data_IF_601403894320
#
_entry.id   IF_601403894320
#
_cell.length_a   1.000
_cell.length_b   1.000
_cell.length_c   1.000
_cell.angle_alpha   90.00
_cell.angle_beta   90.00
_cell.angle_gamma   90.00
#
_symmetry.space_group_name_H-M   'P 1'
#
loop_
_entity.id
_entity.type
_entity.pdbx_description
1 polymer ?
#
# COMPACT_ATOMS: atom_id res chain seq x y z
N UNK A 1 11.18 21.79 32.22
CA UNK A 1 10.26 21.46 30.94
C UNK A 1 9.10 20.60 31.73
N UNK A 2 7.72 21.44 31.48
CA UNK A 2 6.90 21.07 31.79
C UNK A 2 6.38 19.57 31.52
N UNK A 3 6.74 18.30 32.50
CA UNK A 3 6.13 17.19 31.98
C UNK A 3 4.42 16.87 31.44
N UNK A 4 4.34 17.33 30.10
CA UNK A 4 3.21 16.73 29.23
C UNK A 4 2.72 15.28 29.48
N UNK A 5 2.08 15.20 30.49
CA UNK A 5 1.69 13.94 31.09
C UNK A 5 1.05 12.87 29.21
N UNK A 6 1.58 12.08 29.04
CA UNK A 6 1.07 11.59 27.64
C UNK A 6 -0.19 11.59 27.50
N UNK A 7 -1.16 12.40 26.30
CA UNK A 7 -2.01 12.19 26.31
C UNK A 7 -2.98 11.23 25.93
N UNK A 8 -4.30 10.82 26.49
CA UNK A 8 -5.05 9.66 26.68
C UNK A 8 -5.76 9.27 25.21
N UNK A 9 -5.77 10.55 24.75
CA UNK A 9 -6.46 10.85 23.19
C UNK A 9 -4.93 10.12 22.02
N UNK A 10 -3.84 10.27 22.47
CA UNK A 10 -2.46 10.14 21.53
C UNK A 10 -2.31 8.49 21.81
N UNK A 11 -2.46 7.67 22.86
CA UNK A 11 -2.60 6.48 23.05
C UNK A 11 -3.20 5.62 22.38
N UNK A 12 -4.98 6.19 22.48
CA UNK A 12 -6.18 5.44 21.64
C UNK A 12 -5.81 5.14 20.16
N UNK A 13 -5.15 6.94 19.50
CA UNK A 13 -5.08 6.94 18.26
C UNK A 13 -3.63 5.97 17.74
N UNK A 14 -2.68 5.80 18.58
CA UNK A 14 -1.77 4.66 17.99
C UNK A 14 -2.40 3.52 18.31
N UNK A 15 -2.78 3.05 18.95
CA UNK A 15 -3.69 1.66 19.42
C UNK A 15 -4.52 1.67 18.12
N UNK A 16 -5.37 2.25 17.81
CA UNK A 16 -6.42 2.17 16.42
C UNK A 16 -5.34 2.04 15.33
N UNK A 17 -4.32 2.94 15.38
CA UNK A 17 -3.18 2.83 13.77
C UNK A 17 -2.72 1.45 13.89
N UNK A 18 -2.02 1.15 15.05
CA UNK A 18 -1.69 -0.41 15.31
C UNK A 18 -3.00 -1.67 14.74
N UNK A 19 -4.31 -1.14 15.12
CA UNK A 19 -5.12 -2.13 15.19
C UNK A 19 -5.66 -2.44 13.28
N UNK A 20 -5.30 -0.93 12.88
CA UNK A 20 -5.67 -1.06 11.47
C UNK A 20 -4.46 -1.86 10.53
N UNK A 21 -2.96 -1.56 10.97
CA UNK A 21 -2.31 -2.32 10.28
C UNK A 21 -2.23 -4.10 10.35
N UNK A 22 -2.85 -4.06 11.14
CA UNK A 22 -2.30 -5.39 11.71
C UNK A 22 -4.01 -6.10 11.04
N UNK A 23 -5.46 -5.32 10.67
CA UNK A 23 -6.31 -5.57 10.08
C UNK A 23 -5.61 -5.94 8.69
N UNK A 24 -5.01 -5.07 8.00
CA UNK A 24 -4.73 -4.74 6.76
C UNK A 24 -3.68 -6.12 6.26
N UNK A 25 -2.60 -6.15 7.09
CA UNK A 25 -1.87 -7.34 7.34
C UNK A 25 -2.63 -8.89 7.20
N UNK A 26 -3.41 -9.19 7.95
CA UNK A 26 -4.42 -10.18 8.10
C UNK A 26 -5.14 -10.35 7.02
N UNK A 27 -5.74 -9.17 6.25
CA UNK A 27 -6.30 -9.39 5.18
C UNK A 27 -5.70 -9.70 4.00
N UNK A 28 -4.18 -9.42 4.20
CA UNK A 28 -3.55 -9.58 2.78
C UNK A 28 -3.01 -11.59 2.57
N UNK A 29 -2.23 -11.90 4.10
CA UNK A 29 -2.28 -12.97 4.81
C UNK A 29 -3.63 -14.24 4.15
N UNK A 30 -4.63 -13.63 4.41
CA UNK A 30 -5.65 -14.67 4.01
C UNK A 30 -5.98 -14.11 2.79
N UNK A 31 -5.48 -13.35 1.65
CA UNK A 31 -5.86 -13.39 0.43
C UNK A 31 -4.85 -14.05 -0.39
N UNK A 32 -3.52 -13.88 -0.23
CA UNK A 32 -2.19 -15.13 -0.07
C UNK A 32 -2.89 -16.68 -0.25
N UNK A 33 -3.25 -16.97 1.30
CA UNK A 33 -3.60 -17.95 1.72
C UNK A 33 -4.55 -18.66 1.17
N UNK A 34 -5.86 -18.13 0.32
CA UNK A 34 -7.06 -18.25 -0.53
C UNK A 34 -6.68 -18.27 -1.85
N UNK A 35 -5.42 -18.11 -2.27
CA UNK A 35 -4.99 -18.37 -3.57
C UNK A 35 -5.53 -17.69 -4.51
N UNK A 36 -6.34 -16.79 -4.26
CA UNK A 36 -6.68 -15.41 -5.01
C UNK A 36 -5.48 -14.72 -4.94
N UNK A 37 -4.62 -14.55 -4.87
CA UNK A 37 -3.18 -13.68 -5.40
C UNK A 37 -2.54 -14.29 -6.52
N UNK A 38 -2.87 -13.07 -7.75
CA UNK A 38 -1.85 -13.44 -9.02
C UNK A 38 -0.41 -12.56 -8.13
N UNK A 39 -0.32 -12.36 -7.01
CA UNK A 39 1.35 -11.64 -6.71
C UNK A 39 1.68 -12.86 -6.61
N UNK A 40 3.28 -12.45 -6.69
CA UNK A 40 4.34 -13.14 -6.94
C UNK A 40 5.21 -13.24 -5.52
N UNK A 41 5.28 -14.92 -4.85
CA UNK A 41 5.63 -14.86 -3.35
C UNK A 41 6.87 -13.68 -2.64
N UNK A 42 7.36 -13.38 -3.81
CA UNK A 42 8.19 -12.00 -3.37
C UNK A 42 8.02 -10.94 -3.46
N UNK A 43 7.09 -10.19 -3.94
CA UNK A 43 5.75 -9.13 -3.07
C UNK A 43 5.20 -9.35 -1.78
N UNK A 44 4.51 -10.05 -1.72
CA UNK A 44 4.07 -10.84 -0.27
C UNK A 44 4.90 -11.01 0.91
N UNK A 45 6.21 -11.11 0.60
CA UNK A 45 7.24 -10.56 1.56
C UNK A 45 7.42 -9.46 1.43
N UNK A 46 7.89 -8.55 0.68
CA UNK A 46 8.12 -7.34 0.63
C UNK A 46 7.06 -6.39 1.71
N UNK A 47 5.78 -7.11 1.11
CA UNK A 47 4.65 -6.51 1.72
C UNK A 47 4.77 -6.62 3.45
N UNK A 48 4.70 -7.90 3.71
CA UNK A 48 5.18 -7.79 5.23
C UNK A 48 5.99 -8.07 5.93
N UNK A 49 7.41 -7.77 5.14
CA UNK A 49 8.34 -6.18 5.66
C UNK A 49 7.84 -5.09 5.96
N UNK A 50 7.20 -4.62 4.78
CA UNK A 50 6.39 -3.17 4.83
C UNK A 50 5.90 -3.00 5.86
N UNK A 51 4.83 -3.39 6.24
CA UNK A 51 3.78 -3.41 7.18
C UNK A 51 4.47 -3.60 8.51
N UNK A 52 5.51 -4.79 8.93
CA UNK A 52 6.05 -5.49 9.86
C UNK A 52 6.74 -3.73 10.43
N UNK A 53 7.42 -3.26 9.53
CA UNK A 53 8.33 -2.03 9.64
C UNK A 53 7.90 -0.69 10.51
N UNK A 54 6.15 -0.92 9.62
CA UNK A 54 5.40 0.21 10.09
C UNK A 54 4.43 -0.22 11.36
N UNK A 55 4.44 -1.32 11.67
CA UNK A 55 4.24 -2.04 13.03
C UNK A 55 4.95 -1.46 14.49
N UNK A 56 6.23 -1.76 13.88
CA UNK A 56 7.25 -1.61 14.54
C UNK A 56 7.60 0.03 15.12
N UNK A 57 7.22 0.92 14.14
CA UNK A 57 7.34 2.31 13.92
C UNK A 57 6.22 2.29 15.37
N UNK A 58 5.10 2.29 14.75
CA UNK A 58 4.24 2.91 15.99
C UNK A 58 4.30 2.08 17.04
N UNK A 59 4.48 0.40 17.58
CA UNK A 59 5.05 -0.17 18.33
C UNK A 59 6.05 1.03 19.18
N UNK A 60 7.27 0.93 18.62
CA UNK A 60 7.86 1.89 19.32
C UNK A 60 7.85 3.49 19.53
N UNK A 61 7.13 3.53 19.27
CA UNK A 61 6.51 5.46 19.38
C UNK A 61 5.30 5.14 20.98
N UNK A 62 4.69 3.69 20.88
CA UNK A 62 3.92 3.92 22.01
C UNK A 62 4.43 3.43 23.11
N UNK A 63 5.73 2.25 23.03
CA UNK A 63 6.38 2.00 23.97
C UNK A 63 7.11 3.12 24.60
N UNK A 64 7.45 3.93 23.65
CA UNK A 64 8.71 5.06 24.27
C UNK A 64 8.19 5.93 24.84
N UNK A 65 6.22 6.12 24.58
CA UNK A 65 5.73 7.08 25.20
C UNK A 65 5.21 6.55 26.21
N UNK A 66 4.23 5.62 26.37
CA UNK A 66 3.91 5.25 27.44
C UNK A 66 4.31 3.69 28.20
N UNK A 67 5.16 3.62 27.84
CA UNK A 67 5.13 1.78 28.55
C UNK A 67 6.79 1.87 29.00
N UNK A 68 7.98 2.44 28.67
CA UNK A 68 9.42 2.90 29.19
C UNK A 68 9.33 4.09 29.60
N UNK A 69 9.65 3.96 31.00
CA UNK A 69 10.21 5.34 31.83
C UNK A 69 11.55 5.37 31.95
N UNK A 70 12.23 6.13 31.40
CA UNK A 70 13.44 6.57 31.02
C UNK A 70 13.87 7.28 32.29
N UNK A 71 15.14 6.28 32.88
CA UNK A 71 15.58 6.74 34.31
C UNK A 71 16.44 7.89 33.70
N UNK A 72 17.37 8.28 32.32
CA UNK A 72 18.18 8.83 32.68
C UNK A 72 17.69 9.73 30.58
N UNK A 73 17.45 11.10 31.11
CA UNK A 73 17.49 12.10 29.81
C UNK A 73 18.19 11.26 28.58
N UNK A 74 19.54 10.85 28.73
CA UNK A 74 21.12 10.18 27.75
C UNK A 74 20.39 9.47 27.18
N UNK A 75 19.57 8.24 27.90
CA UNK A 75 18.96 7.11 27.35
C UNK A 75 17.71 7.61 26.67
N UNK A 76 16.90 8.62 26.92
CA UNK A 76 15.62 8.49 25.92
C UNK A 76 16.06 9.60 24.67
N UNK A 77 17.29 10.20 24.83
CA UNK A 77 17.46 11.02 23.94
C UNK A 77 18.37 9.62 22.26
N UNK A 78 19.10 9.00 23.42
CA UNK A 78 19.42 7.82 22.57
C UNK A 78 18.22 7.22 21.57
N UNK A 79 17.38 6.42 22.56
CA UNK A 79 16.06 5.71 21.90
C UNK A 79 15.65 6.39 20.86
N UNK A 80 15.44 8.27 20.78
CA UNK A 80 14.23 8.66 20.43
C UNK A 80 15.55 8.92 18.69
N UNK A 81 16.89 9.04 18.87
CA UNK A 81 17.56 9.04 17.98
C UNK A 81 17.73 7.61 16.59
N UNK A 82 17.81 7.14 17.64
CA UNK A 82 17.51 5.70 17.24
C UNK A 82 16.34 5.19 15.90
N UNK A 83 15.07 6.18 16.70
CA UNK A 83 13.87 6.06 16.08
C UNK A 83 13.81 6.77 15.14
N UNK A 84 14.37 8.19 15.37
CA UNK A 84 14.49 9.07 13.69
C UNK A 84 15.14 8.81 12.55
N UNK A 85 16.49 8.14 13.09
CA UNK A 85 17.09 7.15 11.60
C UNK A 85 16.23 6.34 11.36
N UNK A 86 15.37 5.56 11.97
CA UNK A 86 14.40 4.27 11.46
C UNK A 86 13.15 4.75 10.98
N UNK A 87 12.92 5.35 11.11
CA UNK A 87 11.52 6.31 10.49
C UNK A 87 11.33 7.28 8.99
N UNK A 88 12.76 7.30 8.77
CA UNK A 88 12.98 7.71 6.90
C UNK A 88 13.05 6.37 6.15
N UNK A 89 14.15 5.55 6.63
CA UNK A 89 14.52 3.94 6.22
C UNK A 89 12.79 3.13 5.77
N UNK A 90 11.47 3.25 7.02
CA UNK A 90 10.39 3.07 6.94
C UNK A 90 10.00 3.86 5.73
N UNK A 91 9.81 4.85 5.51
CA UNK A 91 9.01 5.45 4.34
C UNK A 91 9.37 5.43 3.79
N UNK A 92 11.00 5.32 3.04
CA UNK A 92 11.16 5.22 2.32
C UNK A 92 11.46 3.86 1.25
N UNK A 93 10.99 2.61 2.07
CA UNK A 93 10.45 1.25 1.91
C UNK A 93 8.83 0.94 1.42
N UNK A 94 8.24 2.19 1.98
CA UNK A 94 6.65 2.15 1.88
C UNK A 94 6.68 3.16 -0.08
N UNK A 95 7.63 4.01 0.28
CA UNK A 95 8.08 4.67 -0.89
C UNK A 95 8.12 3.62 -2.31
N UNK A 96 9.02 3.19 -2.12
CA UNK A 96 9.68 2.43 -3.08
C UNK A 96 8.39 0.92 -3.19
N UNK A 97 7.61 0.28 -2.55
CA UNK A 97 7.15 -0.03 -2.42
C UNK A 97 5.28 0.41 -3.31
N UNK A 98 5.42 1.64 -2.89
CA UNK A 98 3.92 1.85 -3.26
C UNK A 98 4.46 2.33 -4.99
N UNK A 99 5.61 2.80 -5.57
CA UNK A 99 5.66 2.77 -6.97
C UNK A 99 6.32 1.80 -7.38
N UNK A 100 6.63 0.73 -6.80
CA UNK A 100 6.24 -0.90 -7.43
C UNK A 100 4.87 -1.09 -8.24
N UNK A 101 4.17 -0.92 -6.98
CA UNK A 101 2.66 -1.58 -6.83
C UNK A 101 1.93 -0.32 -7.84
N UNK A 102 2.56 0.94 -8.40
CA UNK A 102 2.06 1.87 -9.38
C UNK A 102 2.73 1.30 -10.55
N UNK A 103 3.85 0.84 -10.41
CA UNK A 103 4.12 0.58 -12.19
C UNK A 103 3.33 -0.93 -12.41
N UNK A 104 3.26 -1.87 -11.53
CA UNK A 104 2.52 -3.08 -11.96
C UNK A 104 0.82 -2.59 -12.44
N UNK A 105 0.36 -1.82 -11.34
CA UNK A 105 -0.94 -1.77 -11.96
C UNK A 105 -1.17 -0.90 -13.52
N UNK A 106 -0.07 0.24 -13.82
CA UNK A 106 -0.21 0.29 -15.13
C UNK A 106 0.32 -0.55 -16.00
N UNK A 107 1.18 -1.63 -16.42
CA UNK A 107 1.09 -2.32 -16.97
C UNK A 107 -0.25 -3.42 -17.31
N UNK A 108 -0.86 -3.71 -16.07
CA UNK A 108 -2.16 -4.26 -16.53
C UNK A 108 -3.28 -3.43 -16.91
N UNK A 109 -3.17 -2.11 -16.69
CA UNK A 109 -4.31 -1.11 -17.35
C UNK A 109 -3.94 -0.89 -18.91
N UNK A 110 -2.89 -1.45 -18.82
CA UNK A 110 -1.91 -1.29 -20.40
C UNK A 110 -2.31 -2.44 -21.33
N UNK A 111 -2.29 -3.20 -20.56
CA UNK A 111 -3.09 -4.67 -21.39
C UNK A 111 -4.77 -4.96 -21.60
N UNK A 112 -5.38 -4.09 -20.93
CA UNK A 112 -6.51 -4.09 -20.35
C UNK A 112 -7.16 -3.15 -21.59
N UNK A 113 -6.59 -2.20 -21.62
CA UNK A 113 -6.63 -1.12 -22.88
C UNK A 113 -6.42 -1.15 -24.20
N UNK A 114 -5.33 -2.07 -24.23
CA UNK A 114 -5.06 -2.37 -25.77
C UNK A 114 -6.17 -3.65 -26.16
N UNK A 115 -6.89 -4.35 -25.40
CA UNK A 115 -7.73 -5.68 -25.31
C UNK A 115 -9.20 -4.32 -26.12
N UNK A 116 -9.82 -3.80 -24.97
CA UNK A 116 -10.38 -2.77 -25.31
C UNK A 116 -10.47 -2.20 -27.05
N UNK A 117 -9.24 -1.87 -26.96
CA UNK A 117 -9.20 -0.95 -28.79
C UNK A 117 -9.50 -2.20 -29.50
N UNK A 118 -8.65 -2.94 -29.50
CA UNK A 118 -9.18 -4.36 -30.27
C UNK A 118 -10.21 -4.27 -30.14
N UNK A 119 -11.44 -5.05 -29.67
CA UNK A 119 -12.61 -5.05 -29.65
C UNK A 119 -13.12 -3.89 -30.23
N UNK A 120 -12.49 -2.65 -29.85
CA UNK A 120 -13.30 -1.53 -30.49
C UNK A 120 -13.02 -1.46 -32.40
N UNK A 121 -11.88 -1.93 -32.70
CA UNK A 121 -11.52 -2.26 -33.84
C UNK A 121 -12.31 -2.86 -34.61
N UNK A 122 -12.14 -4.29 -34.15
CA UNK A 122 -13.01 -5.48 -34.85
C UNK A 122 -14.68 -5.00 -34.66
N UNK A 123 -15.23 -3.87 -34.32
CA UNK A 123 -16.61 -3.91 -33.90
C UNK A 123 -16.56 -2.75 -35.09
N UNK A 124 -15.38 -1.98 -35.26
CA UNK A 124 -15.34 -0.98 -36.42
C UNK A 124 -15.43 -0.76 -37.72
N UNK A 125 -14.74 -2.43 -37.98
CA UNK A 125 -14.29 -3.37 -38.93
C UNK A 125 -16.16 -3.94 -39.61
N UNK A 126 -16.57 -4.65 -38.69
CA UNK A 126 -17.55 -5.49 -39.18
C UNK A 126 -18.22 -4.18 -39.16
N UNK A 127 -18.60 -2.84 -38.70
CA UNK A 127 -19.91 -2.12 -39.15
C UNK A 127 -19.31 -1.45 -40.14
N UNK A 128 -18.29 -1.32 -40.71
CA UNK A 128 -17.89 -0.94 -42.10
C UNK A 128 -17.80 -2.08 -43.05
N UNK A 129 -17.63 -3.15 -42.78
CA UNK A 129 -18.07 -4.72 -43.68
C UNK A 129 -19.50 -4.92 -43.89
N UNK A 130 -20.51 -4.55 -42.44
CA UNK A 130 -21.87 -4.64 -43.38
C UNK A 130 -22.16 -3.01 -43.41
N UNK A 131 -22.04 -2.34 -44.20
CA UNK A 131 -22.30 -1.46 -44.38
C UNK A 131 -22.50 -1.47 -45.82
N UNK A 132 -23.80 -2.47 -46.47
CA UNK A 132 -24.11 -2.83 -47.59
C UNK A 132 -24.49 -1.67 -48.42
N UNK A 133 -24.12 -1.41 -49.73
CA UNK A 133 -24.09 -1.18 -50.73
C UNK A 133 -25.69 -0.59 -50.93
N UNK A 134 -25.97 0.04 -50.40
CA UNK A 134 -27.88 0.37 -50.48
C UNK A 134 -27.93 2.00 -50.31
N UNK A 135 -27.42 2.64 -51.49
CA UNK A 135 -28.19 3.94 -52.61
C UNK A 135 -27.37 3.89 -53.56
N UNK A 136 -27.31 3.15 -54.71
CA UNK A 136 -26.46 3.58 -56.23
C UNK A 136 -27.56 2.96 -57.61
N UNK A 137 -29.06 2.51 -56.75
CA UNK A 137 -29.93 2.46 -58.19
C UNK A 137 -30.89 3.00 -57.76
N UNK A 138 -31.37 4.45 -57.62
CA UNK A 138 -32.66 4.94 -58.50
C UNK A 138 -32.31 6.04 -58.65
N UNK A 139 -33.18 6.30 -60.02
CA UNK A 139 -33.10 7.39 -60.76
C UNK A 139 -31.92 8.60 -61.62
#
# INVERSE_FOLDING_TARGET
>A
MPQGSPSLTGAILLLVMMALVITALLWEVMTYARRRSILTPARFVWRLVGFGLLLSVFAGMFAGLYLIRFSSQVTAIRYWTVFLMLAPVAVLALVIMAVQDWRWLMGEQMRRRAELYRQLGDELRQMAQNEPQGDSNDA
#
